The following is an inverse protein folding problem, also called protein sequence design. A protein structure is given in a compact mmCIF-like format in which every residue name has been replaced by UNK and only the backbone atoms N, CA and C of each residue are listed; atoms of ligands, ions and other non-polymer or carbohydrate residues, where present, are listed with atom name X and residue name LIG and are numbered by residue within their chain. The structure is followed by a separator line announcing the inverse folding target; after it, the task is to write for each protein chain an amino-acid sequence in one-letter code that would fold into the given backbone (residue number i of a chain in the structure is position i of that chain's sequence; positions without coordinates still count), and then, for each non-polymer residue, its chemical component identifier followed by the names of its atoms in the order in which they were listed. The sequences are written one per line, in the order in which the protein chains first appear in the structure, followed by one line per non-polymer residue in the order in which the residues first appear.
data_IF_175030822587
#
_entry.id   IF_175030822587
#
_cell.length_a   1.000
_cell.length_b   1.000
_cell.length_c   1.000
_cell.angle_alpha   90.00
_cell.angle_beta   90.00
_cell.angle_gamma   90.00
#
_symmetry.space_group_name_H-M   'P 1'
#
loop_
_entity.id
_entity.type
_entity.pdbx_description
1 polymer ?
#
# COMPACT_ATOMS: atom_id res chain seq x y z
N UNK A 1 3.72 7.05 -48.66
CA UNK A 1 3.39 6.73 -47.20
C UNK A 1 3.75 6.47 -46.12
N UNK A 2 4.45 7.82 -45.28
CA UNK A 2 5.08 7.94 -43.81
C UNK A 2 3.93 6.91 -43.50
N UNK A 3 4.03 5.87 -43.00
CA UNK A 3 3.80 4.90 -41.61
C UNK A 3 4.99 5.73 -40.59
N UNK A 4 4.00 6.53 -39.43
CA UNK A 4 4.79 6.67 -38.39
C UNK A 4 5.22 5.68 -37.59
N UNK A 5 6.60 6.01 -37.39
CA UNK A 5 7.20 4.81 -36.74
C UNK A 5 6.54 4.55 -35.21
N UNK A 6 6.36 3.66 -35.13
CA UNK A 6 6.13 3.43 -33.83
C UNK A 6 7.41 3.29 -32.96
N UNK A 7 7.62 4.53 -31.96
CA UNK A 7 9.40 4.48 -32.35
C UNK A 7 9.54 3.65 -31.07
N UNK A 8 10.66 2.65 -31.49
CA UNK A 8 10.80 1.64 -30.09
C UNK A 8 12.10 2.12 -29.57
N UNK A 9 12.55 3.44 -29.52
CA UNK A 9 13.29 4.01 -28.23
C UNK A 9 13.72 3.56 -27.11
N UNK A 10 15.06 3.11 -26.34
CA UNK A 10 15.16 2.71 -25.14
C UNK A 10 14.55 3.32 -24.02
N UNK A 11 13.90 4.61 -23.92
CA UNK A 11 13.19 4.92 -23.46
C UNK A 11 11.77 4.85 -23.04
N UNK A 12 11.27 4.65 -24.32
CA UNK A 12 10.05 4.22 -24.62
C UNK A 12 9.71 2.68 -24.23
N UNK A 13 10.77 1.96 -24.76
CA UNK A 13 10.61 0.65 -24.24
C UNK A 13 10.42 0.29 -22.29
N UNK A 14 11.58 1.05 -22.43
CA UNK A 14 11.58 1.17 -20.35
C UNK A 14 10.34 1.47 -20.17
N UNK A 15 9.96 2.52 -20.74
CA UNK A 15 8.87 3.17 -20.06
C UNK A 15 7.22 2.22 -19.74
N UNK A 16 7.29 1.77 -21.17
CA UNK A 16 6.51 0.78 -20.83
C UNK A 16 6.39 -0.70 -20.39
N UNK A 17 7.78 -1.09 -20.37
CA UNK A 17 7.76 -1.83 -19.37
C UNK A 17 7.90 -1.78 -17.88
N UNK A 18 8.09 -0.59 -17.62
CA UNK A 18 7.40 -0.10 -15.94
C UNK A 18 6.19 -0.31 -15.75
N UNK A 19 5.47 0.07 -16.81
CA UNK A 19 3.78 0.20 -16.86
C UNK A 19 3.12 -1.48 -16.84
N UNK A 20 4.07 -2.32 -17.49
CA UNK A 20 3.75 -3.27 -18.18
C UNK A 20 4.01 -4.11 -16.39
N UNK A 21 5.27 -3.91 -15.13
CA UNK A 21 5.43 -4.68 -14.30
C UNK A 21 4.63 -4.16 -13.45
N UNK A 22 4.12 -3.29 -13.11
CA UNK A 22 2.95 -2.43 -12.08
C UNK A 22 1.56 -3.51 -12.59
N UNK A 23 1.23 -3.44 -13.85
CA UNK A 23 -0.26 -4.11 -13.63
C UNK A 23 -0.05 -5.77 -13.32
N UNK A 24 1.22 -6.04 -13.40
CA UNK A 24 1.58 -7.44 -13.43
C UNK A 24 1.66 -7.76 -12.18
N UNK A 25 2.44 -6.96 -11.28
CA UNK A 25 2.34 -7.30 -9.57
C UNK A 25 0.89 -6.43 -9.16
N UNK A 26 0.10 -5.99 -9.52
CA UNK A 26 -1.32 -5.92 -9.35
C UNK A 26 -2.17 -7.18 -9.76
N UNK A 27 -2.26 -7.86 -10.99
CA UNK A 27 -2.63 -9.29 -10.73
C UNK A 27 -2.32 -10.61 -10.04
N UNK A 28 -1.06 -10.22 -10.51
CA UNK A 28 0.01 -11.58 -9.19
C UNK A 28 -0.96 -11.19 -7.66
N UNK A 29 -1.19 -9.79 -7.02
CA UNK A 29 -1.51 -9.78 -5.86
C UNK A 29 -2.94 -10.25 -6.44
N UNK A 30 -3.91 -9.96 -7.15
CA UNK A 30 -5.01 -10.39 -6.96
C UNK A 30 -5.24 -11.75 -6.74
N UNK A 31 -4.05 -12.71 -7.81
CA UNK A 31 -4.22 -14.18 -8.01
C UNK A 31 -3.79 -14.45 -7.10
N UNK A 32 -3.54 -14.11 -5.85
CA UNK A 32 -2.92 -15.05 -4.86
C UNK A 32 -4.01 -15.68 -3.80
N UNK A 33 -3.81 -17.22 -3.86
CA UNK A 33 -4.73 -17.53 -3.51
C UNK A 33 -4.93 -17.62 -1.58
N UNK A 34 -4.39 -17.13 -1.02
CA UNK A 34 -4.03 -17.08 0.26
C UNK A 34 -4.79 -15.76 0.86
N UNK A 35 -3.79 -14.96 0.31
CA UNK A 35 -3.86 -13.27 0.73
C UNK A 35 -3.89 -12.16 -0.47
N UNK A 36 -5.45 -12.82 -1.17
CA UNK A 36 -5.52 -11.85 -2.21
C UNK A 36 -5.72 -10.04 -2.44
N UNK A 37 -5.58 -9.48 -3.20
CA UNK A 37 -6.08 -7.83 -3.40
C UNK A 37 -7.26 -8.29 -3.91
N UNK A 38 -8.47 -7.80 -2.85
CA UNK A 38 -9.90 -8.03 -2.52
C UNK A 38 -10.42 -6.55 -2.70
N UNK A 39 -11.97 -6.72 -2.73
CA UNK A 39 -12.51 -5.86 -2.70
C UNK A 39 -12.40 -4.49 -1.56
N UNK A 40 -11.45 -4.74 -0.35
CA UNK A 40 -11.37 -3.84 0.56
C UNK A 40 -9.94 -3.26 0.39
N UNK A 41 -8.84 -3.81 -0.26
CA UNK A 41 -7.83 -3.51 -0.68
C UNK A 41 -7.87 -2.24 -2.30
N UNK A 42 -8.91 -2.63 -2.73
CA UNK A 42 -9.70 -1.77 -3.67
C UNK A 42 -10.40 -0.39 -3.33
N UNK A 43 -10.96 -0.37 -2.30
CA UNK A 43 -11.49 0.55 -1.53
C UNK A 43 -10.75 1.36 -1.13
N UNK A 44 -9.84 0.60 -0.19
CA UNK A 44 -8.79 1.11 0.60
C UNK A 44 -8.06 2.10 -0.70
N UNK A 45 -7.52 1.56 -1.72
CA UNK A 45 -6.26 2.35 -2.94
C UNK A 45 -7.44 3.37 -3.33
N UNK A 46 -8.81 3.31 -3.50
CA UNK A 46 -10.04 4.28 -3.78
C UNK A 46 -9.63 5.72 -3.08
N UNK A 47 -10.14 5.11 -1.62
CA UNK A 47 -9.57 6.27 -0.66
C UNK A 47 -8.33 6.92 -0.35
N UNK A 48 -7.40 6.33 -0.70
CA UNK A 48 -5.82 6.73 -1.09
C UNK A 48 -5.86 7.83 -2.35
N UNK A 49 -6.61 7.43 -3.38
CA UNK A 49 -6.78 8.57 -4.60
C UNK A 49 -7.48 9.64 -4.25
N UNK A 50 -8.63 9.49 -3.14
CA UNK A 50 -9.37 10.30 -2.91
C UNK A 50 -8.64 11.41 -2.20
N UNK A 51 -7.69 10.82 -1.12
CA UNK A 51 -7.03 11.54 -0.01
C UNK A 51 -6.11 12.59 -0.40
N UNK A 52 -5.56 11.91 -1.84
CA UNK A 52 -4.46 12.70 -2.83
C UNK A 52 -5.42 13.55 -3.86
N UNK A 53 -6.73 13.56 -3.58
CA UNK A 53 -7.04 14.40 -4.30
C UNK A 53 -7.52 14.72 -6.00
N UNK A 54 -6.91 13.18 -6.42
CA UNK A 54 -6.85 12.64 -7.70
C UNK A 54 -8.42 11.88 -7.81
N UNK A 55 -9.20 12.09 -8.97
CA UNK A 55 -10.06 11.54 -9.78
C UNK A 55 -9.78 10.18 -10.79
N UNK A 56 -9.23 9.37 -10.03
CA UNK A 56 -8.90 8.20 -10.69
C UNK A 56 -9.42 6.81 -9.89
N UNK A 57 -9.54 5.82 -10.40
CA UNK A 57 -9.76 4.43 -9.93
C UNK A 57 -8.75 3.69 -8.85
N UNK A 58 -9.05 2.90 -7.87
CA UNK A 58 -8.17 2.18 -7.35
C UNK A 58 -7.11 1.59 -8.16
N UNK A 59 -7.46 1.03 -9.26
CA UNK A 59 -6.12 0.57 -10.33
C UNK A 59 -4.93 1.47 -10.50
N UNK A 60 -5.42 2.67 -10.86
CA UNK A 60 -4.70 3.69 -11.44
C UNK A 60 -4.23 4.08 -10.49
N UNK A 61 -4.61 3.85 -9.01
CA UNK A 61 -3.75 4.56 -7.98
C UNK A 61 -2.68 3.72 -7.77
N UNK A 62 -2.95 2.47 -7.33
CA UNK A 62 -2.18 1.88 -7.02
C UNK A 62 -0.65 1.46 -8.02
N UNK A 63 -1.29 1.24 -9.70
CA UNK A 63 -0.45 1.25 -10.61
C UNK A 63 0.30 2.32 -10.44
N UNK A 64 0.22 3.72 -10.17
CA UNK A 64 0.43 5.11 -10.45
C UNK A 64 1.66 4.91 -9.26
N UNK A 65 1.29 4.53 -8.04
CA UNK A 65 2.33 4.27 -7.06
C UNK A 65 3.58 3.55 -7.04
N UNK A 66 3.24 2.48 -8.03
CA UNK A 66 4.66 1.52 -8.28
C UNK A 66 5.35 2.17 -9.10
N UNK A 67 4.42 3.14 -10.31
CA UNK A 67 5.02 3.56 -10.79
C UNK A 67 6.40 4.94 -10.69
N UNK A 68 5.36 5.64 -9.47
CA UNK A 68 6.39 7.12 -9.26
C UNK A 68 7.58 6.04 -8.38
N UNK A 69 7.64 4.87 -7.73
CA UNK A 69 8.59 4.66 -6.77
C UNK A 69 9.60 3.79 -7.65
N UNK A 70 8.94 3.31 -8.67
CA UNK A 70 10.59 2.52 -9.59
C UNK A 70 10.92 3.35 -9.94
N UNK A 71 10.49 4.82 -11.05
CA UNK A 71 10.76 5.98 -11.30
C UNK A 71 12.12 6.62 -10.22
N UNK A 72 11.86 6.30 -9.43
CA UNK A 72 12.45 6.92 -7.85
C UNK A 72 14.20 6.16 -7.88
N UNK A 73 14.13 4.85 -8.90
CA UNK A 73 15.32 3.66 -8.12
C UNK A 73 14.81 2.93 -7.20
N UNK A 74 13.72 3.10 -6.49
CA UNK A 74 13.10 2.33 -5.37
C UNK A 74 12.74 0.96 -5.85
N UNK A 75 11.78 0.18 -5.30
CA UNK A 75 11.25 -0.99 -5.53
C UNK A 75 9.69 -1.01 -4.82
N UNK A 76 8.96 -0.73 -5.89
CA UNK A 76 7.61 -0.39 -5.81
C UNK A 76 6.88 -2.13 -5.21
N UNK A 77 6.22 -1.87 -4.41
CA UNK A 77 5.24 -2.82 -3.13
C UNK A 77 3.58 -2.17 -3.94
N UNK A 78 2.85 -3.54 -3.88
CA UNK A 78 1.35 -3.30 -3.50
C UNK A 78 0.81 -3.89 -2.42
N UNK A 79 0.12 -3.68 -1.88
CA UNK A 79 0.01 -4.15 -0.48
C UNK A 79 -1.64 -4.97 -0.44
N UNK A 80 -2.03 -6.20 -0.01
CA UNK A 80 -3.14 -6.77 -0.34
C UNK A 80 -3.38 -7.81 1.57
N UNK A 81 -4.74 -7.60 1.52
CA UNK A 81 -5.48 -8.16 2.72
C UNK A 81 -5.25 -8.00 3.77
N UNK A 82 -5.34 -6.41 4.14
CA UNK A 82 -5.21 -5.80 5.50
C UNK A 82 -6.63 -6.73 6.39
N UNK A 83 -5.78 -7.54 7.54
CA UNK A 83 -6.56 -8.04 8.14
C UNK A 83 -6.70 -7.46 10.06
N UNK A 84 -7.76 -7.58 10.39
CA UNK A 84 -7.82 -7.43 11.60
C UNK A 84 -7.69 -8.83 12.60
N UNK A 85 -7.13 -9.37 13.59
CA UNK A 85 -7.17 -10.00 14.55
C UNK A 85 -8.03 -9.52 15.58
N UNK A 86 -7.08 -7.84 16.34
CA UNK A 86 -8.18 -7.69 17.55
C UNK A 86 -8.78 -6.11 16.73
N UNK A 87 -9.23 -5.31 17.29
CA UNK A 87 -9.42 -3.95 17.22
C UNK A 87 -9.76 -3.48 18.12
N UNK A 88 -9.67 -3.46 19.28
CA UNK A 88 -9.27 -3.55 21.00
C UNK A 88 -8.46 -1.88 20.84
N UNK A 89 -8.62 -0.95 21.29
CA UNK A 89 -7.43 0.37 21.06
C UNK A 89 -6.31 -0.54 21.89
N UNK A 90 -6.79 -1.05 23.36
CA UNK A 90 -5.24 -1.06 23.94
C UNK A 90 -4.39 -2.55 23.31
N UNK A 91 -4.99 -3.08 22.55
CA UNK A 91 -4.49 -4.22 22.29
C UNK A 91 -4.58 -4.24 20.29
N UNK A 92 -4.42 -3.87 19.75
CA UNK A 92 -4.59 -4.16 18.34
C UNK A 92 -4.12 -4.96 17.62
N UNK A 93 -4.36 -5.84 16.95
CA UNK A 93 -3.86 -7.13 16.01
C UNK A 93 -4.03 -7.10 14.44
N UNK A 94 -3.27 -6.64 13.87
CA UNK A 94 -3.56 -6.20 11.88
C UNK A 94 -1.64 -6.92 11.75
N UNK A 95 -2.50 -7.23 10.07
CA UNK A 95 -1.30 -7.75 9.43
C UNK A 95 -1.90 -7.19 7.93
N UNK A 96 -0.64 -6.60 7.26
CA UNK A 96 -1.33 -6.75 5.77
C UNK A 96 0.24 -7.48 4.86
N UNK A 97 -0.17 -7.93 3.76
CA UNK A 97 0.77 -8.64 3.22
C UNK A 97 1.63 -8.10 1.97
N UNK A 98 2.80 -8.35 1.52
CA UNK A 98 3.55 -7.28 0.76
C UNK A 98 3.47 -8.13 -0.43
N UNK A 99 3.61 -7.67 -1.55
CA UNK A 99 3.51 -7.83 -3.02
C UNK A 99 4.84 -7.07 -3.33
N UNK A 100 5.90 -7.10 -3.45
CA UNK A 100 7.35 -6.52 -3.61
C UNK A 100 7.46 -6.60 -5.17
N UNK A 101 7.53 -5.94 -6.15
CA UNK A 101 8.75 -5.71 -7.56
C UNK A 101 9.48 -6.98 -7.11
N UNK A 102 10.28 -6.87 -6.23
CA UNK A 102 11.67 -7.24 -5.94
C UNK A 102 12.03 -8.21 -4.43
N UNK A 103 11.65 -8.98 -4.05
CA UNK A 103 11.01 -9.69 -2.79
C UNK A 103 12.47 -9.41 -1.88
N UNK A 104 11.89 -9.21 -0.66
CA UNK A 104 12.46 -8.76 1.11
C UNK A 104 13.45 -7.20 0.67
N UNK A 105 12.53 -5.99 0.23
CA UNK A 105 13.58 -5.40 -0.26
C UNK A 105 12.89 -4.28 1.36
N UNK A 106 11.72 -4.69 1.83
CA UNK A 106 10.61 -3.34 2.60
C UNK A 106 11.96 -4.06 3.93
N UNK A 107 12.21 -3.02 4.68
CA UNK A 107 13.21 -3.71 5.67
C UNK A 107 12.53 -2.61 6.86
N UNK A 108 11.59 -1.70 6.46
CA UNK A 108 11.03 -0.58 8.23
C UNK A 108 9.43 0.09 7.02
N UNK A 109 8.82 0.37 8.01
CA UNK A 109 8.07 1.24 7.92
C UNK A 109 6.86 1.26 9.40
N UNK A 110 5.82 2.34 9.62
CA UNK A 110 5.05 2.34 10.33
C UNK A 110 3.71 2.17 9.56
N UNK A 111 2.73 1.79 10.82
CA UNK A 111 1.10 2.34 10.07
C UNK A 111 0.76 3.85 11.20
N UNK A 112 0.25 4.20 10.57
CA UNK A 112 -0.14 6.14 10.23
C UNK A 112 -1.70 5.26 10.61
N UNK A 113 -1.97 6.60 11.59
CA UNK A 113 -3.94 5.98 11.89
C UNK A 113 -4.37 7.97 12.43
N UNK A 114 -5.25 7.63 11.88
CA UNK A 114 -6.14 9.05 12.07
C UNK A 114 -7.81 8.98 12.16
N UNK A 115 -8.51 9.98 12.85
CA UNK A 115 -10.04 10.14 12.31
C UNK A 115 -10.69 10.16 11.31
N UNK A 116 -9.58 10.66 10.04
CA UNK A 116 -10.00 11.08 8.61
C UNK A 116 -9.00 10.27 8.36
N UNK A 117 -9.11 9.94 6.70
CA UNK A 117 -8.54 9.27 5.57
C UNK A 117 -7.35 10.75 5.19
N UNK A 118 -7.63 11.87 5.39
CA UNK A 118 -6.88 12.72 5.25
C UNK A 118 -6.51 13.63 6.56
N UNK A 119 -6.01 12.97 7.50
CA UNK A 119 -5.10 12.86 9.09
C UNK A 119 -4.92 12.36 9.56
N UNK A 120 -3.91 11.44 8.96
CA UNK A 120 -3.32 10.13 9.40
C UNK A 120 -2.20 10.50 10.27
N UNK A 121 -1.86 11.24 11.61
CA UNK A 121 -0.91 11.94 12.29
C UNK A 121 -0.51 10.80 13.45
N UNK A 122 -0.78 10.08 13.84
CA UNK A 122 -0.31 8.71 15.20
C UNK A 122 0.15 7.67 14.27
N UNK A 123 1.70 7.24 14.64
CA UNK A 123 2.63 6.65 14.09
C UNK A 123 2.55 5.50 14.61
N UNK A 124 2.66 4.32 14.63
CA UNK A 124 3.27 3.21 15.54
C UNK A 124 3.99 2.61 14.51
N UNK A 125 5.30 2.11 14.85
CA UNK A 125 6.26 1.10 13.96
C UNK A 125 5.79 -0.06 13.87
N UNK A 126 5.72 -0.84 12.41
CA UNK A 126 5.26 -2.26 12.17
C UNK A 126 6.73 -3.23 12.55
N UNK A 127 6.15 -4.09 12.84
CA UNK A 127 7.08 -5.33 12.49
C UNK A 127 6.72 -5.88 11.12
N UNK A 128 8.06 -5.74 10.20
CA UNK A 128 8.51 -5.91 9.21
C UNK A 128 8.78 -7.62 9.01
N UNK A 129 8.16 -8.65 8.63
CA UNK A 129 8.56 -10.07 7.93
C UNK A 129 9.14 -10.04 6.04
N UNK A 130 10.16 -9.77 5.97
CA UNK A 130 10.39 -9.87 5.00
C UNK A 130 10.21 -10.34 3.92
N UNK A 131 9.73 -9.83 2.80
CA UNK A 131 8.68 -10.64 1.75
C UNK A 131 7.58 -11.41 2.02
N UNK A 132 6.91 -11.28 3.23
CA UNK A 132 5.73 -11.80 3.77
C UNK A 132 4.86 -10.40 4.01
N UNK A 133 4.86 -9.70 5.47
CA UNK A 133 4.06 -9.13 5.98
C UNK A 133 4.66 -8.19 6.49
N UNK A 134 3.47 -7.26 7.06
CA UNK A 134 3.95 -6.50 7.80
C UNK A 134 2.90 -6.51 8.99
N UNK A 135 2.63 -6.18 10.46
CA UNK A 135 1.74 -6.58 11.00
C UNK A 135 1.63 -5.28 12.61
N UNK A 136 0.95 -4.99 12.97
CA UNK A 136 1.09 -4.78 14.63
C UNK A 136 0.36 -6.11 15.55
N UNK A 137 1.32 -6.36 16.62
CA UNK A 137 0.69 -7.37 17.68
C UNK A 137 0.82 -6.77 19.21
N UNK A 138 -0.56 -6.88 19.53
CA UNK A 138 -0.99 -6.63 21.03
C UNK A 138 -0.52 -4.88 21.00
N UNK A 139 -0.63 -4.07 19.93
CA UNK A 139 -0.70 -2.62 20.03
C UNK A 139 -1.18 -1.85 21.23
N UNK A 140 -0.97 -1.18 21.96
CA UNK A 140 -1.55 -0.30 22.65
C UNK A 140 -1.50 0.94 21.93
N UNK A 141 -2.90 1.15 21.44
CA UNK A 141 -3.29 2.15 20.74
C UNK A 141 -3.84 3.44 21.23
N UNK A 142 -4.25 2.81 22.75
CA UNK A 142 -5.66 3.45 23.29
C UNK A 142 -5.41 5.58 23.41
N UNK A 143 -4.24 5.69 23.36
CA UNK A 143 -3.69 7.23 23.68
C UNK A 143 -4.57 7.58 22.14
N UNK A 144 -4.50 7.15 20.74
CA UNK A 144 -6.05 7.92 19.99
C UNK A 144 -6.83 6.91 19.16
N UNK A 145 -7.03 5.93 19.89
CA UNK A 145 -8.12 5.28 19.53
C UNK A 145 -8.93 5.60 20.19
N UNK A 146 -10.24 5.22 19.90
CA UNK A 146 -11.50 6.00 20.86
C UNK A 146 -12.81 4.30 20.47
N UNK A 147 -13.16 3.37 21.74
CA UNK A 147 -14.15 2.03 20.93
C UNK A 147 -15.21 2.40 20.57
N UNK A 148 -16.46 2.09 19.44
CA UNK A 148 -16.88 2.79 18.62
C UNK A 148 -16.76 3.85 17.74
N UNK A 149 -15.44 4.24 17.42
CA UNK A 149 -15.27 5.54 16.57
C UNK A 149 -14.61 4.86 15.29
N UNK A 150 -14.98 5.24 14.72
CA UNK A 150 -14.41 4.96 12.84
C UNK A 150 -13.03 5.32 13.06
N UNK A 151 -12.12 4.82 12.40
CA UNK A 151 -10.07 5.27 12.75
C UNK A 151 -9.94 4.60 10.94
N UNK A 152 -9.18 5.18 10.74
CA UNK A 152 -8.32 5.03 9.19
C UNK A 152 -6.82 4.79 9.71
N UNK A 153 -6.42 3.62 9.10
CA UNK A 153 -4.82 3.28 8.85
C UNK A 153 -4.08 3.47 7.56
N UNK A 154 -3.26 3.69 7.15
CA UNK A 154 -2.40 3.25 6.54
C UNK A 154 -0.52 2.88 6.56
N UNK A 155 -0.77 1.87 6.14
CA UNK A 155 1.23 1.50 6.26
C UNK A 155 1.78 2.41 5.20
N UNK A 156 2.81 3.07 5.75
CA UNK A 156 4.39 3.33 4.89
C UNK A 156 5.32 3.27 5.24
N UNK A 157 6.23 2.88 3.99
CA UNK A 157 7.81 2.26 4.24
C UNK A 157 8.26 3.89 4.94
N UNK A 158 9.24 3.50 5.92
CA UNK A 158 10.19 4.75 6.17
C UNK A 158 10.76 4.99 5.21
N UNK A 159 11.26 6.11 5.52
CA UNK A 159 12.50 7.34 4.74
C UNK A 159 13.69 6.44 4.93
N UNK A 160 14.10 6.53 3.05
CA UNK A 160 15.17 5.89 2.78
C UNK A 160 15.21 3.64 3.13
N UNK A 161 13.89 3.44 3.16
CA UNK A 161 13.47 2.41 2.96
C UNK A 161 13.71 2.06 1.55
N UNK A 162 14.12 0.60 1.19
CA UNK A 162 13.98 0.23 -0.47
C UNK A 162 12.55 0.39 -1.03
N UNK A 163 11.73 0.45 0.04
CA UNK A 163 10.26 0.37 -0.87
C UNK A 163 9.81 1.97 -0.19
N UNK A 164 10.51 3.05 -0.63
CA UNK A 164 9.95 4.60 0.44
C UNK A 164 9.07 4.75 -1.20
N UNK A 165 7.89 5.53 -0.16
CA UNK A 165 6.86 6.25 -0.70
C UNK A 165 5.72 4.88 -1.95
N UNK A 166 6.00 3.45 -1.68
CA UNK A 166 5.25 2.42 -1.98
C UNK A 166 4.34 2.42 -0.42
N UNK A 167 3.12 3.58 -0.78
CA UNK A 167 2.14 3.59 0.28
C UNK A 167 0.92 2.59 0.61
N UNK A 168 0.80 1.52 1.31
CA UNK A 168 -0.97 1.14 1.31
C UNK A 168 -2.03 1.90 0.70
N UNK A 169 -2.59 1.07 0.56
CA UNK A 169 -3.97 1.88 0.67
C UNK A 169 -4.35 2.21 1.72
N UNK A 170 -5.94 3.44 2.16
CA UNK A 170 -5.66 3.44 3.66
C UNK A 170 -7.55 3.24 3.68
N UNK A 171 -7.25 2.05 4.85
CA UNK A 171 -7.99 1.50 5.17
C UNK A 171 -8.83 2.13 6.07
N UNK A 172 -10.21 1.20 6.71
CA UNK A 172 -10.61 2.29 8.34
C UNK A 172 -11.56 0.96 8.73
N UNK A 173 -11.56 1.06 10.03
CA UNK A 173 -12.04 0.15 10.79
C UNK A 173 -13.24 0.78 11.78
N UNK A 174 -13.90 0.11 12.58
CA UNK A 174 -14.16 0.94 13.81
C UNK A 174 -13.62 0.09 15.01
N UNK A 175 -12.94 0.87 15.89
CA UNK A 175 -12.47 0.42 17.18
C UNK A 175 -12.89 -0.17 18.15
N UNK A 176 -12.77 -1.56 18.68
CA UNK A 176 -13.32 -1.77 19.86
C UNK A 176 -13.05 -1.58 21.20
#
# INVERSE_FOLDING_TARGET
YVIPANPKTALQTTQRGIFTAAVALVHTAMADATNPLKSIDQVAYAALASAKGRIITWFNQAVKLYVDVVVAALVGCVYSDMTFTTKTAGAIDLELYLNEGTGSTLAAGKFYFGSTKTNLINAVAATVTAGDKVALVAEDCSAFLTAGVKAFVQFRPDAADGCEGADSGIYNFYAA
#
